data_IF_147796637791
#
_entry.id   IF_147796637791
#
_cell.length_a   1.000
_cell.length_b   1.000
_cell.length_c   1.000
_cell.angle_alpha   90.00
_cell.angle_beta   90.00
_cell.angle_gamma   90.00
#
_symmetry.space_group_name_H-M   'P 1'
#
loop_
_entity.id
_entity.type
_entity.pdbx_description
1 polymer ?
#
# COMPACT_ATOMS: atom_id res chain seq x y z
N UNK A 1 2.09 5.91 -7.37
CA UNK A 1 0.72 7.16 -6.47
C UNK A 1 -0.57 6.72 -6.99
N UNK A 2 -1.35 5.51 -6.53
CA UNK A 2 -2.91 5.27 -6.86
C UNK A 2 -3.45 6.74 -6.76
N UNK A 3 -4.07 7.11 -8.02
CA UNK A 3 -4.79 8.83 -7.98
C UNK A 3 -6.33 8.39 -7.24
N UNK A 4 -5.76 8.74 -5.90
CA UNK A 4 -6.74 9.03 -4.86
C UNK A 4 -7.38 10.44 -5.24
N UNK A 5 -6.39 11.38 -5.75
CA UNK A 5 -7.46 12.36 -6.35
C UNK A 5 -8.82 12.36 -7.57
N UNK A 6 -8.65 11.27 -8.47
CA UNK A 6 -9.71 10.74 -9.37
C UNK A 6 -11.11 11.13 -9.08
N UNK A 7 -11.19 10.62 -7.98
CA UNK A 7 -13.09 10.87 -7.19
C UNK A 7 -13.09 12.06 -6.86
N UNK A 8 -11.91 12.66 -6.63
CA UNK A 8 -12.27 14.38 -6.08
C UNK A 8 -12.52 15.57 -7.21
N UNK A 9 -12.05 14.85 -7.67
CA UNK A 9 -11.09 15.99 -9.21
C UNK A 9 -12.87 15.90 -10.30
N UNK A 10 -13.26 14.48 -10.49
CA UNK A 10 -14.51 13.98 -10.74
C UNK A 10 -15.59 14.88 -10.75
N UNK A 11 -15.55 14.72 -9.39
CA UNK A 11 -16.98 15.08 -8.50
C UNK A 11 -17.29 16.67 -8.50
N UNK A 12 -15.80 17.87 -8.64
CA UNK A 12 -16.06 18.95 -9.03
C UNK A 12 -16.73 19.53 -9.69
N UNK A 13 -16.73 19.35 -10.65
CA UNK A 13 -17.92 19.77 -12.02
C UNK A 13 -19.16 19.56 -11.56
N UNK A 14 -19.73 18.38 -11.11
CA UNK A 14 -20.84 18.16 -10.73
C UNK A 14 -21.29 18.81 -9.53
N UNK A 15 -20.82 18.91 -8.11
CA UNK A 15 -20.70 19.46 -7.43
C UNK A 15 -21.30 21.25 -7.69
N UNK A 16 -20.19 21.58 -9.03
CA UNK A 16 -20.33 23.19 -8.68
C UNK A 16 -21.66 23.17 -9.81
N UNK A 17 -21.51 22.32 -10.80
CA UNK A 17 -23.30 22.80 -12.09
C UNK A 17 -24.56 22.57 -10.90
N UNK A 18 -24.93 21.54 -9.88
CA UNK A 18 -25.82 21.15 -8.90
C UNK A 18 -26.03 22.85 -8.47
N UNK A 19 -24.52 23.82 -7.78
CA UNK A 19 -24.72 24.56 -6.69
C UNK A 19 -25.74 26.04 -7.04
N UNK A 20 -25.56 25.86 -8.54
CA UNK A 20 -26.31 26.61 -9.43
C UNK A 20 -27.89 26.58 -9.76
N UNK A 21 -27.61 25.30 -10.08
CA UNK A 21 -29.10 24.71 -10.64
C UNK A 21 -30.05 23.96 -9.14
N UNK A 22 -29.79 23.42 -8.49
CA UNK A 22 -30.41 22.08 -7.61
C UNK A 22 -29.60 22.82 -6.51
N UNK A 23 -29.49 24.09 -5.33
CA UNK A 23 -28.68 24.14 -4.46
C UNK A 23 -28.61 23.02 -3.16
N UNK A 24 -30.43 22.37 -3.12
CA UNK A 24 -30.41 21.27 -2.05
C UNK A 24 -29.80 19.70 -2.75
N UNK A 25 -29.73 19.29 -3.97
CA UNK A 25 -28.90 18.33 -4.69
C UNK A 25 -27.80 17.80 -4.43
N UNK A 26 -27.03 19.56 -4.46
CA UNK A 26 -25.24 20.06 -4.41
C UNK A 26 -25.64 19.32 -3.04
N UNK A 27 -25.91 20.10 -1.88
CA UNK A 27 -25.50 19.54 -0.62
C UNK A 27 -25.48 17.88 -0.11
N UNK A 28 -26.87 17.22 -0.73
CA UNK A 28 -27.06 15.78 -0.84
C UNK A 28 -25.59 15.07 -1.49
N UNK A 29 -25.44 15.48 -2.43
CA UNK A 29 -24.11 15.39 -3.54
C UNK A 29 -23.10 15.20 -2.12
N UNK A 30 -22.57 16.30 -1.94
CA UNK A 30 -21.20 16.46 -1.11
C UNK A 30 -21.55 15.46 -0.22
N UNK A 31 -22.85 15.64 0.75
CA UNK A 31 -22.35 14.79 2.11
C UNK A 31 -22.33 13.11 1.21
N UNK A 32 -22.90 12.60 -0.14
CA UNK A 32 -22.68 11.64 -0.34
C UNK A 32 -21.29 11.27 -0.79
N UNK A 33 -20.86 11.83 -1.41
CA UNK A 33 -19.58 11.84 -1.58
C UNK A 33 -18.39 12.03 -0.86
N UNK A 34 -18.49 12.41 0.09
CA UNK A 34 -17.91 12.62 2.07
C UNK A 34 -18.34 11.51 2.67
N UNK A 35 -19.26 10.48 2.67
CA UNK A 35 -19.71 8.91 3.44
C UNK A 35 -18.87 8.10 2.60
N UNK A 36 -19.03 8.41 1.39
CA UNK A 36 -18.40 6.88 0.07
C UNK A 36 -17.15 7.20 0.51
N UNK A 37 -16.08 8.90 0.92
CA UNK A 37 -14.73 8.57 0.74
C UNK A 37 -14.49 8.25 2.08
N UNK A 38 -15.23 8.33 3.01
CA UNK A 38 -15.43 7.58 3.90
C UNK A 38 -14.73 6.18 4.21
N UNK A 39 -15.92 5.08 3.72
CA UNK A 39 -16.31 4.12 3.33
C UNK A 39 -14.95 3.65 2.58
N UNK A 40 -14.57 4.14 1.81
CA UNK A 40 -13.42 4.04 0.35
C UNK A 40 -12.03 4.10 1.07
N UNK A 41 -11.76 4.99 1.85
CA UNK A 41 -10.51 5.59 2.47
C UNK A 41 -10.13 4.37 3.70
N UNK A 42 -11.18 3.99 4.61
CA UNK A 42 -11.08 3.12 5.78
C UNK A 42 -11.58 1.69 6.21
N UNK A 43 -12.56 1.31 4.70
CA UNK A 43 -13.14 -0.16 4.80
C UNK A 43 -12.60 -0.76 3.64
N UNK A 44 -13.07 -0.07 2.33
CA UNK A 44 -12.21 -0.79 1.24
C UNK A 44 -11.19 -0.84 0.84
N UNK A 45 -10.67 0.16 1.38
CA UNK A 45 -8.88 0.15 0.76
C UNK A 45 -7.81 -0.76 1.63
N UNK A 46 -8.26 -0.39 2.96
CA UNK A 46 -7.73 -1.46 3.78
C UNK A 46 -7.80 -2.93 3.18
N UNK A 47 -9.26 -3.52 2.86
CA UNK A 47 -9.27 -4.74 2.57
C UNK A 47 -8.89 -5.22 1.41
N UNK A 48 -8.64 -4.38 0.35
CA UNK A 48 -8.39 -4.17 -0.91
C UNK A 48 -6.64 -4.02 -0.95
N UNK A 49 -5.84 -3.74 0.22
CA UNK A 49 -4.37 -3.26 0.21
C UNK A 49 -3.81 -4.22 1.29
N UNK A 50 -4.75 -5.51 1.75
CA UNK A 50 -4.65 -5.94 3.12
C UNK A 50 -2.90 -6.47 3.33
N UNK A 51 -2.20 -5.50 4.23
CA UNK A 51 -1.02 -6.04 4.27
C UNK A 51 0.37 -5.71 3.39
N UNK A 52 -0.13 -4.85 2.76
CA UNK A 52 0.98 -3.95 1.58
C UNK A 52 2.44 -4.28 2.04
N UNK A 53 2.81 -4.17 2.52
CA UNK A 53 4.49 -4.25 2.85
C UNK A 53 4.82 -4.00 4.34
N UNK A 54 4.90 -5.45 5.08
CA UNK A 54 5.21 -5.12 6.49
C UNK A 54 6.72 -5.16 6.53
N UNK A 55 6.66 -3.78 6.77
CA UNK A 55 8.30 -3.09 6.46
C UNK A 55 7.72 -2.11 7.99
N UNK A 56 9.16 -2.51 8.90
CA UNK A 56 8.94 -1.49 10.22
C UNK A 56 9.05 0.15 9.96
N UNK A 57 8.47 0.78 10.72
CA UNK A 57 8.52 2.24 10.08
C UNK A 57 9.72 3.02 10.29
N UNK A 58 10.63 2.56 11.38
CA UNK A 58 11.83 2.84 11.42
C UNK A 58 12.80 2.59 10.85
N UNK A 59 12.54 1.00 9.86
CA UNK A 59 13.25 1.03 8.61
C UNK A 59 13.10 1.74 7.59
N UNK A 60 11.85 2.21 7.31
CA UNK A 60 11.63 3.23 6.73
C UNK A 60 12.20 4.71 6.53
N UNK A 61 12.33 5.11 7.78
CA UNK A 61 13.20 6.18 8.66
C UNK A 61 14.68 6.06 7.94
N UNK A 62 15.71 4.82 8.30
CA UNK A 62 16.48 4.67 8.27
C UNK A 62 17.04 4.29 6.93
N UNK A 63 16.08 4.41 6.00
CA UNK A 63 16.44 3.95 4.62
C UNK A 63 16.12 5.32 3.43
N UNK A 64 15.08 6.25 4.34
CA UNK A 64 15.04 7.47 3.84
C UNK A 64 16.27 8.20 4.12
N UNK A 65 16.78 8.43 5.37
CA UNK A 65 17.60 9.05 5.60
C UNK A 65 19.16 8.78 4.55
N UNK A 66 19.60 7.83 4.62
CA UNK A 66 20.69 7.00 4.00
C UNK A 66 20.37 7.08 2.27
N UNK A 67 19.37 6.44 2.04
CA UNK A 67 18.94 7.27 0.73
C UNK A 67 18.92 8.47 0.12
N UNK A 68 18.63 9.57 1.21
CA UNK A 68 18.14 11.02 1.09
C UNK A 68 19.37 11.78 1.11
N UNK A 69 20.61 11.19 1.40
CA UNK A 69 22.16 11.49 1.42
C UNK A 69 22.57 11.10 0.08
N UNK A 70 22.68 10.33 -0.37
CA UNK A 70 22.82 9.62 -1.50
C UNK A 70 22.67 9.87 -2.65
N UNK A 71 21.14 9.83 -3.09
CA UNK A 71 20.71 9.80 -4.43
C UNK A 71 19.53 11.67 -4.01
N UNK A 72 19.43 11.66 -2.82
CA UNK A 72 17.99 12.82 -2.30
C UNK A 72 17.10 12.46 -2.28
N UNK A 73 15.81 13.58 -2.79
CA UNK A 73 14.49 12.85 -3.49
C UNK A 73 14.28 11.58 -3.98
N UNK A 74 15.29 11.25 -5.03
CA UNK A 74 15.30 9.97 -5.71
C UNK A 74 15.03 8.84 -5.45
N UNK A 75 16.34 9.44 -4.85
CA UNK A 75 16.66 7.95 -3.54
C UNK A 75 15.59 7.68 -2.82
N UNK A 76 14.59 8.66 -1.71
CA UNK A 76 14.05 8.64 -1.17
C UNK A 76 12.32 7.84 -1.58
N UNK A 77 12.47 7.95 -2.86
CA UNK A 77 11.03 7.30 -3.60
C UNK A 77 11.23 6.02 -3.54
N UNK A 78 12.33 5.67 -4.25
CA UNK A 78 12.95 4.55 -5.00
C UNK A 78 13.19 3.59 -3.81
N UNK A 79 13.79 4.13 -2.80
CA UNK A 79 14.00 3.42 -1.25
C UNK A 79 13.46 1.97 -0.91
N UNK A 80 12.37 2.40 -0.44
CA UNK A 80 11.32 1.51 0.20
C UNK A 80 10.90 0.49 -0.39
N UNK A 81 10.64 0.75 -2.14
CA UNK A 81 10.16 -0.21 -3.09
C UNK A 81 11.14 -1.05 -2.87
N UNK A 82 12.46 -0.96 -3.10
CA UNK A 82 13.64 -1.71 -3.36
C UNK A 82 14.12 -2.59 -2.22
N UNK A 83 14.15 -1.95 -1.06
CA UNK A 83 14.32 -2.41 0.12
C UNK A 83 13.12 -3.63 0.60
N UNK A 84 11.68 -3.45 -0.09
CA UNK A 84 10.80 -4.51 0.46
C UNK A 84 10.94 -5.36 -0.49
N UNK A 85 11.45 -5.42 -2.14
CA UNK A 85 11.74 -6.40 -2.83
C UNK A 85 12.78 -7.62 -2.54
N UNK A 86 14.07 -6.30 -2.06
CA UNK A 86 15.15 -7.31 -1.75
C UNK A 86 14.89 -8.04 -0.43
N UNK A 87 14.21 -7.50 0.50
CA UNK A 87 13.71 -8.15 1.29
C UNK A 87 12.42 -9.79 1.81
N UNK A 88 12.03 -9.57 0.68
CA UNK A 88 11.28 -10.50 0.08
C UNK A 88 11.41 -12.03 -0.44
N UNK A 89 12.68 -11.39 -1.56
CA UNK A 89 13.80 -12.50 -2.43
C UNK A 89 14.59 -12.91 -1.60
N UNK A 90 15.19 -12.04 -0.31
CA UNK A 90 16.23 -13.10 0.57
C UNK A 90 15.36 -13.71 1.16
N UNK A 91 13.95 -13.47 1.76
CA UNK A 91 13.23 -14.35 2.55
C UNK A 91 12.47 -15.71 1.96
N UNK A 92 12.07 -15.56 0.77
CA UNK A 92 11.90 -16.63 -0.46
C UNK A 92 13.30 -17.68 -0.29
N UNK A 93 13.95 -17.15 -0.90
CA UNK A 93 15.22 -18.23 -0.88
C UNK A 93 15.77 -18.63 0.48
N UNK A 94 15.72 -17.78 1.54
CA UNK A 94 16.25 -18.53 3.16
C UNK A 94 15.09 -19.64 3.49
N UNK A 95 13.49 -19.50 3.05
CA UNK A 95 12.72 -20.45 2.79
C UNK A 95 12.92 -21.65 2.00
N UNK A 96 13.40 -21.64 0.91
CA UNK A 96 13.53 -22.97 0.11
C UNK A 96 14.55 -23.41 0.95
N UNK A 97 15.70 -23.11 1.21
CA UNK A 97 17.05 -23.85 1.80
C UNK A 97 17.02 -24.31 3.53
N UNK A 98 15.88 -23.52 3.89
CA UNK A 98 15.06 -24.28 5.26
C UNK A 98 14.31 -25.68 4.85
N UNK A 99 13.23 -25.42 3.89
CA UNK A 99 12.10 -26.68 3.53
C UNK A 99 12.60 -27.77 2.88
N UNK A 100 14.69 -27.94 2.22
CA UNK A 100 14.88 -28.95 1.70
C UNK A 100 16.04 -29.99 2.61
N UNK A 101 16.34 -29.24 4.05
CA UNK A 101 16.99 -30.00 5.10
C UNK A 101 16.01 -30.37 5.61
N UNK A 102 14.03 -30.10 5.72
CA UNK A 102 13.34 -30.70 6.90
C UNK A 102 12.87 -31.78 6.11
N UNK A 103 12.65 -31.87 4.78
CA UNK A 103 12.07 -32.90 3.92
C UNK A 103 13.39 -34.24 3.88
N UNK A 104 14.68 -33.48 3.96
CA UNK A 104 15.85 -35.34 4.40
C UNK A 104 15.93 -35.41 5.78
N UNK A 105 15.03 -34.58 6.40
CA UNK A 105 15.13 -35.65 7.91
C UNK A 105 14.14 -36.57 8.32
N UNK A 106 12.83 -35.87 7.60
CA UNK A 106 11.57 -36.57 7.69
C UNK A 106 12.03 -37.88 6.89
N UNK A 107 12.52 -38.18 5.50
CA UNK A 107 12.85 -39.27 4.81
C UNK A 107 13.68 -40.87 6.02
N UNK A 108 14.42 -40.00 6.56
CA UNK A 108 15.78 -40.35 7.71
C UNK A 108 14.99 -41.25 8.86
N UNK A 109 13.71 -40.34 9.38
CA UNK A 109 13.27 -40.66 10.29
C UNK A 109 12.02 -41.91 9.88
N UNK A 110 11.34 -41.70 8.88
CA UNK A 110 10.35 -42.84 8.12
C UNK A 110 11.17 -43.83 8.39
N UNK A 111 12.49 -44.73 7.61
CA UNK A 111 13.30 -45.55 7.52
C UNK A 111 13.32 -46.11 8.25
N UNK A 112 13.36 -46.01 9.82
CA UNK A 112 13.59 -46.53 10.67
C UNK A 112 12.05 -47.28 11.08
#
# INVERSE_FOLDING_TARGET
MIPYAGPYIGVLPVIFTLAFTQPWTAVLAVAYVLILQQIDGNLVYPKIVGNAVRVHPVTVMVLMLVSGSLYGILGMIIAVPVYSLVKEIVKFLAGLWHNHREQEKKKIFQND
#
